data_IF_469386004326
#
_entry.id   IF_469386004326
#
_cell.length_a   1.000
_cell.length_b   1.000
_cell.length_c   1.000
_cell.angle_alpha   90.00
_cell.angle_beta   90.00
_cell.angle_gamma   90.00
#
_symmetry.space_group_name_H-M   'P 1'
#
loop_
_entity.id
_entity.type
_entity.pdbx_description
1 polymer ?
#
# COMPACT_ATOMS: atom_id res chain seq x y z
N UNK A 1 -2.16 -2.85 -3.35
CA UNK A 1 -0.98 -1.74 -2.46
C UNK A 1 -1.52 -0.47 -2.41
N UNK A 2 -2.17 -0.06 -0.98
CA UNK A 2 -3.03 1.03 -1.06
C UNK A 2 -2.51 2.20 0.15
N UNK A 3 -2.33 3.29 -0.10
CA UNK A 3 -1.58 3.90 1.43
C UNK A 3 -3.03 4.86 1.48
N UNK A 4 -2.96 5.24 3.37
CA UNK A 4 -4.00 5.73 3.67
C UNK A 4 -3.49 6.68 4.81
N UNK A 5 -3.83 7.96 5.42
CA UNK A 5 -3.56 9.01 5.93
C UNK A 5 -4.46 7.82 7.91
N UNK A 6 -3.88 9.13 8.39
CA UNK A 6 -4.61 8.78 10.25
C UNK A 6 -5.62 8.85 10.48
N UNK A 7 -7.08 9.08 9.52
CA UNK A 7 -8.15 9.18 9.04
C UNK A 7 -8.91 8.09 8.68
N UNK A 8 -7.93 7.70 7.89
CA UNK A 8 -8.27 6.03 7.29
C UNK A 8 -8.95 6.55 5.58
N UNK A 9 -8.47 8.17 5.24
CA UNK A 9 -8.42 8.35 3.98
C UNK A 9 -7.53 7.94 3.11
N UNK A 10 -7.69 6.99 1.98
CA UNK A 10 -7.04 6.91 0.39
C UNK A 10 -5.96 8.17 0.36
N UNK A 11 -4.74 8.42 -0.06
CA UNK A 11 -4.18 9.22 -0.39
C UNK A 11 -3.72 8.67 -1.66
N UNK A 12 -2.90 7.47 -1.94
CA UNK A 12 -2.36 6.83 -2.80
C UNK A 12 -2.80 5.59 -3.25
N UNK A 13 -2.77 4.96 -4.60
CA UNK A 13 -3.36 3.76 -4.88
C UNK A 13 -1.57 3.51 -5.57
N UNK A 14 -0.71 2.50 -5.20
CA UNK A 14 0.57 2.33 -5.83
C UNK A 14 0.41 1.14 -6.72
N UNK A 15 -0.42 -0.06 -6.43
CA UNK A 15 -0.64 -1.18 -6.75
C UNK A 15 -1.80 -1.42 -6.96
N UNK A 16 -2.33 -2.09 -8.39
CA UNK A 16 -3.83 -1.99 -8.36
C UNK A 16 -3.75 -3.18 -9.80
N UNK A 17 -3.54 -4.23 -9.33
CA UNK A 17 -3.45 -5.07 -10.70
C UNK A 17 -2.87 -6.39 -10.16
N UNK A 18 -3.22 -7.32 -11.44
CA UNK A 18 -2.25 -8.86 -11.18
C UNK A 18 -0.68 -8.87 -11.46
N UNK A 19 -0.23 -9.30 -10.37
CA UNK A 19 1.21 -9.34 -10.32
C UNK A 19 1.84 -10.98 -10.86
N UNK A 20 2.85 -10.74 -11.16
CA UNK A 20 3.61 -12.62 -11.28
C UNK A 20 3.85 -13.00 -10.09
N UNK A 21 4.40 -13.55 -9.09
CA UNK A 21 4.50 -14.03 -7.82
C UNK A 21 5.87 -14.47 -7.74
N UNK A 22 6.96 -13.41 -7.10
CA UNK A 22 8.42 -12.98 -6.59
C UNK A 22 8.05 -11.83 -5.51
N UNK A 23 9.48 -11.52 -6.16
CA UNK A 23 9.56 -9.92 -4.68
C UNK A 23 9.11 -8.67 -5.71
N UNK A 24 8.30 -8.24 -5.46
CA UNK A 24 7.81 -6.90 -6.45
C UNK A 24 8.59 -5.46 -5.57
N UNK A 25 9.42 -4.97 -6.53
CA UNK A 25 9.43 -3.70 -5.77
C UNK A 25 8.31 -1.97 -6.62
N UNK A 26 7.93 -1.42 -5.37
CA UNK A 26 7.23 0.00 -6.02
C UNK A 26 7.47 0.95 -4.93
N UNK A 27 7.84 1.68 -6.07
CA UNK A 27 8.28 3.29 -5.88
C UNK A 27 7.35 4.23 -5.11
N UNK A 28 7.16 4.47 -4.13
CA UNK A 28 6.41 5.50 -3.89
C UNK A 28 6.58 7.10 -3.70
N UNK A 29 6.12 8.11 -4.48
CA UNK A 29 6.99 9.26 -4.25
C UNK A 29 5.64 10.65 -3.51
N UNK A 30 6.09 10.28 -2.03
CA UNK A 30 4.85 11.06 -1.02
C UNK A 30 5.67 12.80 -0.86
N UNK A 31 6.18 13.03 -1.84
CA UNK A 31 6.75 15.01 -2.13
C UNK A 31 5.37 15.81 -1.78
N UNK A 32 4.04 15.38 -2.21
CA UNK A 32 2.86 16.14 -1.88
C UNK A 32 2.17 16.19 -0.46
N UNK A 33 2.88 14.92 0.32
CA UNK A 33 2.01 14.88 1.32
C UNK A 33 2.71 15.30 2.87
N UNK A 34 1.63 15.67 3.68
CA UNK A 34 2.78 16.57 4.81
C UNK A 34 3.50 15.01 5.64
N UNK A 35 4.32 15.67 6.52
CA UNK A 35 5.30 15.03 7.90
C UNK A 35 3.94 15.00 8.37
N UNK A 36 4.25 13.35 8.76
CA UNK A 36 3.39 12.93 9.64
C UNK A 36 3.09 11.25 9.60
N UNK A 37 1.94 10.36 10.64
CA UNK A 37 1.91 8.91 10.23
C UNK A 37 1.05 8.70 8.92
N UNK A 38 1.64 7.69 8.08
CA UNK A 38 0.54 6.85 7.07
C UNK A 38 0.66 5.41 7.07
N UNK A 39 -0.44 5.04 6.64
CA UNK A 39 -0.66 3.32 6.66
C UNK A 39 -0.35 2.71 5.29
N UNK A 40 0.21 1.81 4.80
CA UNK A 40 -0.44 1.25 3.78
C UNK A 40 -0.94 -0.10 3.69
N UNK A 41 -1.78 -0.61 3.17
CA UNK A 41 -2.55 -1.99 2.85
C UNK A 41 -1.84 -2.61 1.72
N UNK A 42 -1.69 -4.00 2.09
CA UNK A 42 -1.44 -4.40 1.02
C UNK A 42 -2.33 -5.86 0.63
N UNK A 43 -3.57 -5.65 -0.13
CA UNK A 43 -4.29 -6.39 0.03
C UNK A 43 -3.71 -7.23 -1.31
N UNK A 44 -3.84 -8.59 -1.33
CA UNK A 44 -3.41 -9.78 -2.78
C UNK A 44 -4.63 -10.53 -2.25
N UNK A 45 -4.74 -11.27 -3.94
CA UNK A 45 -5.82 -12.46 -3.99
C UNK A 45 -5.17 -13.08 -4.86
N UNK A 46 -5.12 -14.28 -4.91
CA UNK A 46 -5.02 -15.20 -5.88
C UNK A 46 -6.16 -15.67 -6.49
N UNK A 47 -5.32 -15.68 -8.01
CA UNK A 47 -6.00 -15.90 -9.32
C UNK A 47 -7.39 -16.84 -9.30
N UNK A 48 -7.21 -17.51 -8.51
CA UNK A 48 -7.78 -18.67 -8.35
C UNK A 48 -9.00 -18.56 -7.08
N UNK A 49 -9.00 -17.38 -6.60
CA UNK A 49 -9.73 -16.79 -5.36
C UNK A 49 -9.72 -17.86 -4.21
N UNK A 50 -9.17 -18.86 -4.03
CA UNK A 50 -8.86 -19.78 -2.77
C UNK A 50 -7.93 -19.21 -1.69
N UNK A 51 -7.22 -18.04 -1.74
CA UNK A 51 -5.78 -17.54 -0.91
C UNK A 51 -6.06 -15.77 -1.27
N UNK A 52 -6.03 -15.08 -0.10
CA UNK A 52 -6.07 -14.30 0.32
C UNK A 52 -5.07 -13.65 1.56
N UNK A 53 -4.55 -12.71 1.21
CA UNK A 53 -3.56 -11.99 2.14
C UNK A 53 -3.65 -10.57 2.03
N UNK A 54 -3.60 -10.12 3.48
CA UNK A 54 -4.11 -8.59 3.89
C UNK A 54 -3.09 -8.44 5.06
N UNK A 55 -1.98 -7.69 5.22
CA UNK A 55 -1.34 -6.72 6.17
C UNK A 55 -1.34 -5.24 5.81
N UNK A 56 -1.51 -4.74 7.06
CA UNK A 56 -1.48 -3.08 6.96
C UNK A 56 -0.13 -2.80 8.56
N UNK A 57 0.79 -1.80 7.95
CA UNK A 57 1.80 -1.40 7.84
C UNK A 57 1.86 0.13 8.43
N UNK A 58 2.34 0.04 9.02
CA UNK A 58 2.92 1.68 9.69
C UNK A 58 4.02 2.60 9.13
N UNK A 59 3.77 3.79 8.36
CA UNK A 59 4.99 4.40 8.17
C UNK A 59 5.11 5.60 8.89
N UNK A 60 6.04 6.62 9.01
CA UNK A 60 6.48 7.80 9.10
C UNK A 60 7.01 8.48 8.06
N UNK A 61 5.94 9.70 7.49
CA UNK A 61 6.83 10.40 6.77
C UNK A 61 7.50 11.80 7.20
N UNK A 62 8.73 11.71 7.21
CA UNK A 62 9.41 13.03 7.66
C UNK A 62 10.09 13.85 6.33
N UNK A 63 10.00 14.74 6.27
CA UNK A 63 10.70 16.11 5.42
C UNK A 63 12.20 16.26 5.99
#
# INVERSE_FOLDING_TARGET
LKVYDILGKEVATLLNGEIESGIQTVSFNAKDLASGIYFYKIDVKSSEGKQSFSETRKMLLMK
#
